data_IF_995882517947
#
_entry.id   IF_995882517947
#
_cell.length_a   1.000
_cell.length_b   1.000
_cell.length_c   1.000
_cell.angle_alpha   90.00
_cell.angle_beta   90.00
_cell.angle_gamma   90.00
#
_symmetry.space_group_name_H-M   'P 1'
#
loop_
_entity.id
_entity.type
_entity.pdbx_description
1 polymer ?
#
# COMPACT_ATOMS: atom_id res chain seq x y z
N UNK A 1 14.55 4.74 -24.90
CA UNK A 1 15.38 3.82 -23.35
C UNK A 1 15.29 2.70 -23.60
N UNK A 2 16.16 1.79 -23.10
CA UNK A 2 16.26 0.29 -23.06
C UNK A 2 15.46 -0.29 -21.87
N UNK A 3 14.63 -1.65 -22.36
CA UNK A 3 13.69 -2.33 -21.41
C UNK A 3 14.54 -2.19 -19.57
N UNK A 4 15.70 -2.63 -19.86
CA UNK A 4 16.74 -2.55 -18.52
C UNK A 4 16.74 -1.44 -17.46
N UNK A 5 17.13 -0.09 -18.17
CA UNK A 5 16.37 1.23 -17.91
C UNK A 5 15.37 1.79 -17.03
N UNK A 6 14.71 1.13 -17.84
CA UNK A 6 12.96 1.71 -17.45
C UNK A 6 12.97 0.42 -16.01
N UNK A 7 13.05 -0.64 -16.56
CA UNK A 7 12.41 -1.37 -15.11
C UNK A 7 13.75 -1.17 -13.82
N UNK A 8 15.07 -0.56 -14.41
CA UNK A 8 15.88 -0.25 -13.11
C UNK A 8 15.26 0.95 -12.23
N UNK A 9 14.65 2.19 -13.42
CA UNK A 9 13.82 3.09 -12.62
C UNK A 9 12.64 3.11 -11.82
N UNK A 10 11.54 1.95 -12.18
CA UNK A 10 10.69 1.41 -12.03
C UNK A 10 11.09 1.11 -10.36
N UNK A 11 12.04 0.63 -10.33
CA UNK A 11 12.51 -1.11 -8.87
C UNK A 11 12.79 0.25 -8.25
N UNK A 12 13.20 1.10 -8.24
CA UNK A 12 14.24 1.69 -7.27
C UNK A 12 13.40 2.42 -5.83
N UNK A 13 11.94 3.31 -6.55
CA UNK A 13 11.65 3.61 -5.21
C UNK A 13 10.99 2.64 -4.05
N UNK A 14 10.79 1.33 -4.30
CA UNK A 14 10.02 0.35 -4.24
C UNK A 14 11.22 -0.60 -2.75
N UNK A 15 12.19 -0.50 -3.47
CA UNK A 15 13.12 -0.78 -2.57
C UNK A 15 13.77 -0.01 -2.02
N UNK A 16 13.90 1.25 -2.26
CA UNK A 16 14.25 2.53 -1.36
C UNK A 16 13.59 2.82 -0.39
N UNK A 17 12.23 2.67 -0.14
CA UNK A 17 11.05 2.82 0.62
C UNK A 17 11.46 1.62 1.19
N UNK A 18 11.38 0.54 1.24
CA UNK A 18 11.30 -1.00 2.08
C UNK A 18 12.85 -1.09 2.94
N UNK A 19 13.84 -0.60 2.53
CA UNK A 19 15.24 -0.05 3.12
C UNK A 19 14.95 0.58 4.60
N UNK A 20 14.16 1.77 3.66
CA UNK A 20 14.24 3.05 4.58
C UNK A 20 13.10 2.35 5.58
N UNK A 21 12.40 2.00 5.58
CA UNK A 21 10.82 1.09 6.61
C UNK A 21 11.67 0.27 7.29
N UNK A 22 12.87 -0.77 6.66
CA UNK A 22 13.57 -1.89 7.66
C UNK A 22 14.95 -0.75 8.61
N UNK A 23 15.29 0.09 8.43
CA UNK A 23 15.58 1.34 9.47
C UNK A 23 15.50 1.50 9.94
N UNK A 24 14.21 1.67 10.02
CA UNK A 24 13.53 2.44 11.06
C UNK A 24 12.80 1.59 12.16
N UNK A 25 13.16 0.39 11.98
CA UNK A 25 12.81 -0.47 12.61
C UNK A 25 13.77 -1.21 13.71
N UNK A 26 14.12 -0.63 14.82
CA UNK A 26 15.37 -0.42 15.52
C UNK A 26 15.90 -1.28 16.70
N UNK A 27 14.68 -1.48 17.37
CA UNK A 27 13.95 -2.14 18.83
C UNK A 27 14.28 -3.92 18.91
N UNK A 28 13.04 -4.11 18.04
CA UNK A 28 12.79 -5.30 17.94
C UNK A 28 12.65 -5.49 16.39
N UNK A 29 13.60 -6.05 15.35
CA UNK A 29 13.56 -6.32 14.51
C UNK A 29 13.44 -7.25 13.78
N UNK A 30 12.16 -6.72 12.87
CA UNK A 30 11.82 -8.29 11.85
C UNK A 30 12.54 -9.18 11.04
N UNK A 31 12.28 -10.30 11.26
CA UNK A 31 12.96 -11.52 9.90
C UNK A 31 13.24 -11.09 9.13
N UNK A 32 13.94 -10.82 8.40
CA UNK A 32 14.57 -10.19 6.84
C UNK A 32 14.05 -11.14 5.96
N UNK A 33 14.16 -12.59 6.39
CA UNK A 33 13.34 -13.49 5.47
C UNK A 33 11.85 -13.39 5.18
N UNK A 34 11.43 -13.18 6.46
CA UNK A 34 9.55 -13.08 6.12
C UNK A 34 9.18 -11.28 5.23
N UNK A 35 10.52 -10.52 5.94
CA UNK A 35 10.41 -9.05 4.59
C UNK A 35 9.94 -9.75 3.21
N UNK A 36 11.64 -10.30 3.10
CA UNK A 36 11.81 -10.64 1.57
C UNK A 36 10.43 -11.38 1.02
N UNK A 37 9.89 -12.49 1.76
CA UNK A 37 8.77 -12.99 1.35
C UNK A 37 7.26 -11.96 1.29
N UNK A 38 7.17 -11.24 2.24
CA UNK A 38 6.05 -10.11 1.96
C UNK A 38 6.52 -9.59 0.87
N UNK A 39 7.35 -9.42 0.67
CA UNK A 39 7.50 -8.15 -0.52
C UNK A 39 7.69 -9.25 -1.64
N UNK A 40 8.03 -10.52 -1.87
CA UNK A 40 7.44 -11.35 -2.84
C UNK A 40 6.37 -11.62 -3.33
N UNK A 41 5.79 -12.14 -2.49
CA UNK A 41 4.32 -12.18 -2.51
C UNK A 41 3.65 -11.15 -2.91
N UNK A 42 3.89 -10.20 -2.33
CA UNK A 42 2.73 -8.75 -2.58
C UNK A 42 3.58 -8.40 -4.15
N UNK A 43 4.36 -8.82 -4.87
CA UNK A 43 4.81 -8.51 -6.52
C UNK A 43 4.00 -9.78 -6.64
N UNK A 44 3.79 -11.41 -6.41
CA UNK A 44 3.04 -12.05 -7.12
C UNK A 44 1.60 -11.95 -6.78
N UNK A 45 1.18 -10.94 -5.85
CA UNK A 45 -0.44 -10.75 -5.71
C UNK A 45 -0.71 -9.86 -6.48
N UNK A 46 -0.28 -9.07 -7.74
CA UNK A 46 -0.35 -8.41 -8.53
C UNK A 46 -0.89 -8.74 -9.71
N UNK A 47 -0.84 -10.45 -9.94
CA UNK A 47 -1.19 -11.38 -11.04
C UNK A 47 -2.76 -11.24 -10.60
N UNK A 48 -2.97 -11.96 -9.52
CA UNK A 48 -4.41 -11.94 -9.74
C UNK A 48 -5.59 -10.97 -9.88
N UNK A 49 -4.92 -9.67 -8.96
CA UNK A 49 -5.32 -8.72 -8.96
C UNK A 49 -5.62 -8.03 -9.95
N UNK A 50 -4.94 -8.23 -11.40
CA UNK A 50 -4.71 -7.64 -12.89
C UNK A 50 -5.84 -8.80 -13.93
N UNK A 51 -6.17 -9.34 -13.52
CA UNK A 51 -7.35 -10.26 -14.02
C UNK A 51 -8.78 -10.10 -13.15
N UNK A 52 -8.81 -9.87 -11.98
CA UNK A 52 -9.98 -9.22 -11.28
C UNK A 52 -10.22 -8.10 -11.63
N UNK A 53 -9.16 -6.89 -11.97
CA UNK A 53 -9.48 -5.55 -12.61
C UNK A 53 -9.83 -5.58 -13.58
N UNK A 54 -9.51 -6.20 -14.48
CA UNK A 54 -9.79 -6.60 -16.00
C UNK A 54 -11.32 -7.10 -16.16
N UNK A 55 -11.58 -7.93 -15.38
CA UNK A 55 -13.22 -8.43 -15.53
C UNK A 55 -14.06 -6.83 -15.09
N UNK A 56 -13.83 -6.75 -13.89
CA UNK A 56 -14.44 -5.63 -12.99
C UNK A 56 -14.40 -4.11 -13.97
N UNK A 57 -13.11 -4.05 -14.78
CA UNK A 57 -13.62 -2.63 -15.95
C UNK A 57 -14.59 -3.31 -17.21
N UNK A 58 -14.82 -4.00 -17.18
CA UNK A 58 -15.77 -5.08 -18.62
C UNK A 58 -16.51 -4.57 -17.90
N UNK A 59 -17.21 -5.07 -16.64
CA UNK A 59 -18.19 -4.68 -16.45
C UNK A 59 -18.61 -3.40 -16.04
N UNK A 60 -17.74 -2.38 -15.97
CA UNK A 60 -18.08 -0.82 -15.92
C UNK A 60 -19.42 -0.30 -17.03
N UNK A 61 -20.08 0.02 -16.56
CA UNK A 61 -21.46 0.19 -17.54
C UNK A 61 -21.69 2.05 -17.32
N UNK A 62 -21.04 2.18 -16.41
CA UNK A 62 -21.21 4.04 -15.85
C UNK A 62 -20.22 4.82 -16.75
N UNK A 63 -20.92 6.25 -16.48
CA UNK A 63 -20.49 7.09 -17.49
C UNK A 63 -19.85 8.01 -16.61
N UNK A 64 -18.73 9.16 -17.13
CA UNK A 64 -18.33 10.22 -16.21
C UNK A 64 -17.99 10.32 -15.39
N UNK A 65 -18.19 10.81 -14.10
CA UNK A 65 -17.21 10.76 -12.63
C UNK A 65 -18.13 9.81 -11.92
N UNK A 66 -18.96 8.69 -12.19
CA UNK A 66 -19.35 7.23 -11.96
C UNK A 66 -18.52 6.51 -11.97
N UNK A 67 -17.90 6.55 -13.51
CA UNK A 67 -16.98 5.23 -14.50
C UNK A 67 -15.97 5.65 -13.54
N UNK A 68 -15.51 6.80 -13.28
CA UNK A 68 -13.84 7.41 -12.43
C UNK A 68 -14.01 6.95 -11.05
N UNK A 69 -15.26 6.75 -10.75
CA UNK A 69 -15.27 6.76 -8.99
C UNK A 69 -15.26 4.63 -8.92
N UNK A 70 -16.14 3.83 -10.39
CA UNK A 70 -16.30 2.69 -10.32
C UNK A 70 -14.23 2.34 -10.14
N UNK A 71 -13.71 2.84 -11.01
CA UNK A 71 -12.47 2.42 -11.69
C UNK A 71 -11.78 2.47 -10.10
N UNK A 72 -11.61 3.71 -9.74
CA UNK A 72 -10.71 4.18 -8.20
C UNK A 72 -11.52 3.56 -7.57
N UNK A 73 -12.45 3.03 -6.79
CA UNK A 73 -12.52 2.35 -5.59
C UNK A 73 -13.10 0.91 -5.42
N UNK A 74 -13.46 0.56 -6.75
CA UNK A 74 -14.21 -1.02 -6.79
C UNK A 74 -12.72 -1.46 -7.87
N UNK A 75 -12.27 -0.86 -9.25
CA UNK A 75 -11.38 -1.87 -9.47
C UNK A 75 -10.19 -1.74 -8.96
N UNK A 76 -9.77 -0.62 -8.62
CA UNK A 76 -8.31 -0.32 -8.10
C UNK A 76 -7.89 -0.63 -6.66
N UNK A 77 -9.07 -0.12 -5.91
CA UNK A 77 -9.14 0.52 -4.11
C UNK A 77 -9.78 -0.98 -4.06
N UNK A 78 -10.15 -1.42 -4.21
CA UNK A 78 -10.97 -2.31 -3.58
C UNK A 78 -9.69 -3.87 -3.77
N UNK A 79 -9.88 -3.61 -5.61
CA UNK A 79 -8.70 -5.39 -5.40
C UNK A 79 -7.63 -4.85 -5.07
N UNK A 80 -6.63 -4.16 -5.23
CA UNK A 80 -5.85 -4.16 -4.32
C UNK A 80 -4.99 -4.26 -3.18
N UNK A 81 -6.29 -3.25 -2.42
CA UNK A 81 -6.24 -3.88 -1.12
C UNK A 81 -6.24 -4.60 -0.47
N UNK A 82 -7.40 -5.72 -1.25
CA UNK A 82 -7.72 -6.85 -1.22
C UNK A 82 -6.45 -7.90 -0.87
N UNK A 83 -6.01 -7.70 -2.17
CA UNK A 83 -5.03 -8.80 -1.95
C UNK A 83 -3.78 -8.57 -1.43
N UNK A 84 -3.26 -7.56 -1.42
CA UNK A 84 -2.31 -7.16 -0.74
C UNK A 84 -2.68 -7.45 1.07
N UNK A 85 -3.41 -6.59 1.50
CA UNK A 85 -4.16 -8.01 2.96
C UNK A 85 -3.78 -9.40 2.49
N UNK A 86 -4.24 -10.01 1.94
CA UNK A 86 -4.41 -11.60 1.76
C UNK A 86 -2.92 -11.55 1.97
N UNK A 87 -1.84 -11.24 1.69
CA UNK A 87 -0.39 -11.51 1.85
C UNK A 87 -0.05 -12.01 3.23
N UNK A 88 -0.42 -10.47 3.66
CA UNK A 88 -0.28 -10.27 4.83
C UNK A 88 -1.19 -10.90 6.32
N UNK A 89 -2.07 -11.15 5.93
CA UNK A 89 -2.99 -12.38 6.72
C UNK A 89 -2.34 -13.80 6.45
N UNK A 90 -2.00 -14.25 4.92
CA UNK A 90 -1.77 -15.80 5.21
C UNK A 90 0.21 -15.99 5.80
N UNK A 91 0.87 -14.67 5.62
CA UNK A 91 2.01 -15.11 5.85
C UNK A 91 2.66 -14.82 7.33
N UNK A 92 1.74 -13.47 7.63
CA UNK A 92 2.64 -12.47 8.90
C UNK A 92 1.29 -12.39 9.75
N UNK A 93 0.21 -12.55 9.76
CA UNK A 93 -1.03 -12.15 10.91
C UNK A 93 -0.76 -13.38 12.29
N UNK A 94 -0.61 -14.53 11.53
CA UNK A 94 -0.46 -15.44 12.72
C UNK A 94 1.13 -15.63 12.98
N UNK A 95 2.18 -15.06 12.54
CA UNK A 95 3.70 -15.57 12.33
C UNK A 95 3.62 -15.14 14.26
N UNK A 96 4.82 -16.16 14.59
CA UNK A 96 5.53 -15.75 16.24
C UNK A 96 6.29 -14.46 16.31
N UNK A 97 6.80 -13.50 14.91
CA UNK A 97 7.33 -12.96 15.13
C UNK A 97 6.66 -11.43 15.05
N UNK A 98 5.02 -11.66 14.71
CA UNK A 98 4.22 -10.37 14.69
C UNK A 98 3.64 -10.21 16.05
N UNK A 99 4.59 -9.66 17.34
CA UNK A 99 4.86 -9.38 18.55
C UNK A 99 4.24 -8.25 19.27
N UNK A 100 4.38 -7.38 18.31
CA UNK A 100 4.47 -5.71 18.83
C UNK A 100 3.39 -4.97 17.89
N UNK A 101 3.01 -3.82 18.10
CA UNK A 101 2.22 -3.11 16.77
C UNK A 101 3.13 -2.63 15.71
N UNK A 102 4.02 -2.69 16.08
CA UNK A 102 5.04 -1.55 14.90
C UNK A 102 5.23 -2.84 13.46
N UNK A 103 5.03 -4.23 13.95
CA UNK A 103 5.17 -5.17 12.98
C UNK A 103 4.04 -5.15 11.83
N UNK A 104 2.76 -4.99 12.15
CA UNK A 104 1.71 -4.62 11.03
C UNK A 104 2.05 -3.66 10.23
N UNK A 105 2.70 -2.57 10.52
CA UNK A 105 2.69 -1.75 9.79
C UNK A 105 3.97 -2.27 8.99
N UNK A 106 5.20 -2.55 9.39
CA UNK A 106 5.96 -2.95 8.90
C UNK A 106 5.55 -4.04 7.85
N UNK A 107 5.36 -4.96 7.80
CA UNK A 107 4.72 -6.72 7.26
C UNK A 107 4.23 -5.75 5.97
N UNK A 108 2.50 -5.24 6.73
CA UNK A 108 1.97 -4.89 5.27
C UNK A 108 2.44 -3.65 4.16
N UNK A 109 3.56 -3.03 4.70
CA UNK A 109 4.27 -1.83 3.63
C UNK A 109 5.45 -2.90 3.04
N UNK A 110 5.74 -3.84 3.47
CA UNK A 110 6.53 -4.74 2.53
C UNK A 110 5.64 -5.44 1.55
N UNK A 111 4.40 -5.87 1.72
CA UNK A 111 3.95 -6.57 0.97
C UNK A 111 2.88 -5.66 -0.21
N UNK A 112 2.95 -4.22 0.21
CA UNK A 112 2.16 -2.98 -0.35
C UNK A 112 3.72 -2.55 -1.84
N UNK A 113 4.95 -2.53 -1.21
CA UNK A 113 5.95 -2.35 -1.68
C UNK A 113 6.13 -3.02 -2.68
N UNK A 114 5.93 -4.40 -2.58
CA UNK A 114 6.46 -5.77 -4.04
C UNK A 114 5.46 -4.96 -4.57
N UNK A 115 4.17 -5.29 -4.54
CA UNK A 115 3.16 -4.59 -5.08
C UNK A 115 2.94 -3.73 -5.92
N UNK A 116 3.19 -3.00 -5.37
CA UNK A 116 3.58 -1.47 -6.07
C UNK A 116 4.43 -1.20 -6.70
N UNK A 117 5.86 -2.28 -6.83
CA UNK A 117 7.10 -2.50 -7.56
C UNK A 117 6.74 -3.07 -8.90
N UNK A 118 5.82 -4.08 -9.07
CA UNK A 118 5.37 -4.49 -10.39
C UNK A 118 5.27 -3.78 -10.81
N UNK A 119 3.46 -3.09 -10.15
CA UNK A 119 2.35 -2.32 -10.95
C UNK A 119 3.57 -1.03 -11.89
N UNK A 120 4.05 -0.37 -10.96
CA UNK A 120 5.18 0.51 -11.36
C UNK A 120 6.00 0.02 -12.56
N UNK A 121 6.41 -0.91 -12.84
CA UNK A 121 7.53 -1.37 -13.68
C UNK A 121 6.41 -1.85 -15.00
N UNK A 122 5.05 -2.48 -14.79
CA UNK A 122 4.11 -1.91 -15.72
C UNK A 122 3.58 -1.27 -16.42
N UNK A 123 3.45 0.36 -15.69
CA UNK A 123 3.35 1.62 -15.66
C UNK A 123 4.15 2.01 -16.87
N UNK A 124 6.13 1.91 -16.34
CA UNK A 124 6.73 2.87 -17.10
C UNK A 124 7.29 1.80 -18.34
N UNK A 125 7.29 0.76 -18.25
CA UNK A 125 7.34 -0.22 -19.66
C UNK A 125 6.67 0.34 -20.19
N UNK A 126 5.20 0.12 -19.92
CA UNK A 126 4.08 0.41 -21.57
C UNK A 126 4.05 2.10 -21.87
N UNK A 127 3.88 2.89 -20.47
CA UNK A 127 3.94 4.44 -20.84
C UNK A 127 4.84 5.22 -21.30
N UNK A 128 5.91 4.49 -21.30
CA UNK A 128 7.46 5.72 -21.24
C UNK A 128 7.17 6.09 -22.56
N UNK A 129 6.66 6.10 -23.61
CA UNK A 129 6.63 6.42 -24.95
C UNK A 129 5.84 7.22 -25.28
N UNK A 130 4.73 6.83 -24.42
CA UNK A 130 3.62 8.33 -24.17
C UNK A 130 4.38 9.45 -23.56
N UNK A 131 4.74 9.05 -22.45
CA UNK A 131 5.31 10.00 -21.12
C UNK A 131 6.50 9.80 -20.06
N UNK A 132 7.60 10.16 -20.91
CA UNK A 132 9.00 9.80 -20.33
C UNK A 132 9.63 10.21 -19.13
N UNK A 133 8.24 11.05 -18.20
CA UNK A 133 8.56 11.44 -16.90
C UNK A 133 7.61 10.05 -15.97
N UNK A 134 6.80 9.48 -16.54
CA UNK A 134 6.17 8.44 -15.68
C UNK A 134 6.82 7.73 -14.37
N UNK A 135 7.88 7.51 -14.78
CA UNK A 135 8.99 7.03 -14.10
C UNK A 135 9.07 7.51 -12.47
N UNK A 136 9.17 9.14 -12.86
CA UNK A 136 9.56 10.06 -11.95
C UNK A 136 8.27 10.05 -10.93
N UNK A 137 6.83 10.41 -11.71
CA UNK A 137 5.89 10.83 -11.21
C UNK A 137 4.99 9.65 -10.27
N UNK A 138 5.30 8.12 -10.35
CA UNK A 138 4.92 7.46 -10.10
C UNK A 138 5.89 6.85 -8.97
N UNK A 139 7.02 6.91 -9.33
CA UNK A 139 8.26 6.75 -7.84
C UNK A 139 8.08 7.95 -7.09
N UNK A 140 7.81 9.53 -7.40
CA UNK A 140 7.69 10.43 -5.91
C UNK A 140 5.84 10.12 -5.51
N UNK A 141 5.14 10.03 -5.77
CA UNK A 141 3.81 10.03 -5.88
C UNK A 141 2.99 8.80 -5.30
N UNK A 142 3.12 7.76 -6.70
CA UNK A 142 1.88 6.22 -6.62
C UNK A 142 2.72 5.26 -5.90
N UNK A 143 3.92 5.31 -5.70
CA UNK A 143 4.73 4.62 -5.06
C UNK A 143 4.70 4.46 -3.52
N UNK A 144 4.78 5.60 -2.86
CA UNK A 144 4.80 6.38 -1.75
C UNK A 144 3.57 6.42 -1.25
N UNK A 145 2.65 6.52 -2.09
CA UNK A 145 0.88 6.57 -1.75
C UNK A 145 0.63 5.09 -1.30
N UNK A 146 0.99 3.71 -2.28
CA UNK A 146 0.69 2.66 -1.62
C UNK A 146 1.35 2.30 -0.25
N UNK A 147 2.61 2.99 -0.23
CA UNK A 147 3.20 2.48 1.60
C UNK A 147 2.20 3.35 2.35
N UNK A 148 1.94 4.51 2.36
CA UNK A 148 0.87 5.20 3.15
C UNK A 148 -0.14 4.32 3.43
N UNK A 149 -1.40 3.68 2.04
CA UNK A 149 -1.99 2.67 2.46
C UNK A 149 -1.85 1.68 3.37
N UNK A 150 -0.69 0.62 2.75
CA UNK A 150 -0.35 -0.05 3.73
C UNK A 150 0.03 0.29 5.57
N UNK A 151 0.47 1.75 5.49
CA UNK A 151 0.78 1.75 6.96
C UNK A 151 -1.13 1.93 7.90
N UNK A 152 -1.92 2.69 6.91
CA UNK A 152 -3.40 2.45 7.50
C UNK A 152 -3.81 0.62 7.94
N UNK A 153 -3.37 -0.47 6.73
CA UNK A 153 -3.95 -0.99 6.91
C UNK A 153 -3.21 -2.01 8.16
N UNK A 154 -1.92 -1.83 8.14
CA UNK A 154 -0.92 -2.42 9.43
C UNK A 154 -1.49 -1.76 10.54
N UNK A 155 -1.84 -0.64 10.96
CA UNK A 155 -2.19 -0.34 12.08
C UNK A 155 -3.51 -0.76 12.92
N UNK A 156 -4.52 -0.76 11.41
CA UNK A 156 -5.46 -1.27 11.96
C UNK A 156 -5.52 -3.28 12.70
N UNK A 157 -4.53 -3.49 11.33
CA UNK A 157 -4.52 -4.96 11.76
C UNK A 157 -3.75 -4.93 13.14
N UNK A 158 -2.63 -4.60 13.57
CA UNK A 158 -1.96 -4.11 15.04
C UNK A 158 -2.92 -4.42 15.94
N UNK A 159 -3.90 -3.24 15.58
CA UNK A 159 -4.87 -3.15 16.83
C UNK A 159 -6.15 -4.11 16.83
N UNK A 160 -6.66 -4.98 15.49
CA UNK A 160 -6.89 -5.86 16.19
C UNK A 160 -6.32 -7.50 16.46
N UNK A 161 -4.86 -7.39 16.11
CA UNK A 161 -4.51 -8.47 16.92
C UNK A 161 -3.98 -8.66 18.37
N UNK A 162 -4.02 -6.54 18.68
CA UNK A 162 -3.63 -6.91 20.13
C UNK A 162 -4.89 -6.35 20.82
N UNK A 163 -6.02 -6.50 20.42
CA UNK A 163 -7.63 -6.30 21.15
C UNK A 163 -7.59 -7.19 21.89
N UNK A 164 -8.47 -6.95 23.25
CA UNK A 164 -8.66 -7.64 24.65
C UNK A 164 -9.99 -8.64 24.10
N UNK A 165 -10.93 -7.95 23.17
CA UNK A 165 -11.77 -8.45 23.18
C UNK A 165 -12.30 -8.85 21.19
N UNK A 166 -13.14 -10.07 20.79
CA UNK A 166 -13.52 -9.80 19.69
C UNK A 166 -14.08 -9.05 18.99
N UNK A 167 -15.10 -8.08 19.73
CA UNK A 167 -15.82 -7.30 19.14
C UNK A 167 -15.08 -6.33 18.42
N UNK A 168 -14.14 -5.84 19.02
CA UNK A 168 -13.19 -4.66 19.12
C UNK A 168 -12.09 -5.14 17.75
N UNK A 169 -11.82 -6.39 17.88
CA UNK A 169 -10.67 -7.02 17.27
C UNK A 169 -11.91 -7.09 15.31
N UNK A 170 -13.03 -7.55 15.34
CA UNK A 170 -13.56 -7.22 14.65
C UNK A 170 -13.86 -6.41 13.75
N UNK A 171 -14.35 -5.55 14.69
CA UNK A 171 -14.02 -3.28 13.95
C UNK A 171 -13.09 -3.49 13.39
N UNK A 172 -11.86 -3.50 14.12
CA UNK A 172 -10.40 -3.20 13.47
C UNK A 172 -9.40 -4.00 12.36
N UNK A 173 -10.55 -5.43 12.31
CA UNK A 173 -9.99 -6.26 10.94
C UNK A 173 -10.96 -5.64 9.75
N UNK A 174 -12.27 -5.20 9.72
CA UNK A 174 -13.06 -4.51 8.98
C UNK A 174 -12.47 -3.22 8.68
N UNK A 175 -11.80 -2.36 9.46
CA UNK A 175 -11.42 -0.98 9.25
C UNK A 175 -9.97 -0.85 8.20
N UNK A 176 -9.08 -2.35 8.55
CA UNK A 176 -7.93 -2.36 8.05
C UNK A 176 -8.05 -3.07 6.58
N UNK A 177 -9.54 -3.11 6.10
CA UNK A 177 -9.21 -3.42 4.34
C UNK A 177 -10.04 -1.83 4.48
N UNK A 178 -11.17 -2.05 4.42
CA UNK A 178 -12.04 -0.31 4.03
C UNK A 178 -11.78 0.69 4.07
N UNK A 179 -10.75 1.33 5.29
CA UNK A 179 -10.08 2.21 5.73
C UNK A 179 -8.81 2.56 4.17
N UNK A 180 -8.05 1.43 4.17
CA UNK A 180 -7.08 1.64 3.22
C UNK A 180 -7.85 1.73 1.72
N UNK A 181 -8.89 0.90 1.39
CA UNK A 181 -9.59 0.92 0.00
C UNK A 181 -10.15 2.44 0.00
N UNK A 182 -10.52 3.15 1.05
CA UNK A 182 -11.62 4.56 0.94
C UNK A 182 -10.31 5.59 0.49
N UNK A 183 -8.79 5.34 1.36
CA UNK A 183 -8.01 6.29 0.74
C UNK A 183 -7.17 6.49 -0.57
N UNK A 184 -6.54 4.77 -0.64
CA UNK A 184 -6.64 4.62 -2.31
C UNK A 184 -7.45 4.96 -3.42
N UNK A 185 -8.37 4.61 -3.29
CA UNK A 185 -9.97 5.44 -3.93
C UNK A 185 -9.83 6.68 -3.63
N UNK A 186 -10.31 7.62 -2.80
CA UNK A 186 -10.13 8.78 -3.27
C UNK A 186 -8.79 9.47 -3.84
N UNK A 187 -7.30 8.63 -3.71
CA UNK A 187 -6.15 9.01 -4.39
C UNK A 187 -6.35 8.60 -5.99
N UNK A 188 -6.94 8.01 -6.28
CA UNK A 188 -7.01 7.45 -8.24
C UNK A 188 -8.23 8.23 -8.13
N UNK A 189 -8.71 8.43 -7.68
CA UNK A 189 -10.22 9.58 -8.29
C UNK A 189 -9.97 11.06 -7.60
N UNK A 190 -9.18 11.34 -7.30
CA UNK A 190 -8.80 12.63 -7.31
C UNK A 190 -7.89 13.26 -8.91
N UNK A 191 -6.94 11.71 -9.44
CA UNK A 191 -6.57 11.89 -10.48
C UNK A 191 -7.64 11.42 -11.72
N UNK A 192 -8.33 11.00 -11.43
CA UNK A 192 -9.26 10.57 -12.69
C UNK A 192 -10.41 11.62 -12.96
N UNK A 193 -11.17 11.81 -11.71
CA UNK A 193 -12.10 13.01 -11.70
C UNK A 193 -12.23 14.21 -12.69
N UNK A 194 -11.23 14.51 -13.27
CA UNK A 194 -10.60 16.09 -14.47
C UNK A 194 -10.24 16.91 -13.31
N UNK A 195 -9.76 18.45 -14.06
CA UNK A 195 -9.03 19.32 -13.36
C UNK A 195 -9.25 20.07 -12.58
N UNK A 196 -11.21 20.08 -12.00
CA UNK A 196 -11.51 20.60 -10.70
C UNK A 196 -11.20 19.90 -9.29
N UNK A 197 -11.10 18.62 -9.66
CA UNK A 197 -11.03 17.63 -8.57
C UNK A 197 -9.35 17.64 -7.94
N UNK A 198 -8.62 17.51 -9.06
CA UNK A 198 -7.08 17.50 -9.07
C UNK A 198 -6.63 19.06 -8.25
N UNK A 199 -7.61 19.75 -7.74
CA UNK A 199 -6.93 20.43 -6.89
C UNK A 199 -6.80 19.89 -5.67
N UNK A 200 -7.62 19.44 -5.17
CA UNK A 200 -7.69 18.36 -4.01
C UNK A 200 -6.78 17.38 -3.87
N UNK A 201 -6.09 17.06 -4.63
CA UNK A 201 -4.63 16.05 -4.44
C UNK A 201 -3.83 16.36 -4.00
N UNK A 202 -3.50 17.83 -4.07
CA UNK A 202 -2.16 18.12 -2.40
C UNK A 202 -2.71 18.07 -1.84
N UNK A 203 -3.56 18.48 -1.31
CA UNK A 203 -4.28 18.47 -0.14
C UNK A 203 -4.54 17.12 0.57
N UNK A 204 -4.87 16.63 -0.19
CA UNK A 204 -5.38 15.23 -0.09
C UNK A 204 -3.46 14.16 0.59
N UNK A 205 -2.60 14.54 -0.57
CA UNK A 205 -1.58 13.71 -0.32
C UNK A 205 -0.69 14.21 0.96
N UNK A 206 -0.81 15.28 1.06
CA UNK A 206 -0.89 16.29 2.50
C UNK A 206 -1.38 15.74 3.45
N UNK A 207 -2.75 14.88 3.70
CA UNK A 207 -3.06 14.68 5.07
C UNK A 207 -2.86 12.98 4.77
N UNK A 208 -2.79 12.16 3.91
CA UNK A 208 -2.22 10.81 3.80
C UNK A 208 -0.89 10.93 4.74
N UNK A 209 0.28 12.05 4.29
CA UNK A 209 1.37 11.94 4.50
C UNK A 209 1.63 12.40 6.37
N UNK A 210 0.72 13.32 7.17
CA UNK A 210 0.92 13.72 8.18
C UNK A 210 -0.06 12.52 9.22
N UNK A 211 -0.85 11.60 8.23
CA UNK A 211 -1.70 11.00 9.28
C UNK A 211 -1.14 10.01 9.45
N UNK A 212 -0.34 9.17 8.54
CA UNK A 212 0.40 7.72 8.28
C UNK A 212 1.44 7.52 9.58
N UNK A 213 2.03 9.17 9.04
CA UNK A 213 3.26 9.45 10.20
C UNK A 213 3.10 9.43 10.95
N UNK A 214 2.23 9.92 11.53
CA UNK A 214 1.95 10.16 12.99
C UNK A 214 1.46 8.56 13.66
N UNK A 215 0.59 7.85 12.61
CA UNK A 215 0.67 6.37 12.90
C UNK A 215 2.08 5.99 13.45
N UNK A 216 2.50 5.85 12.35
CA UNK A 216 3.97 5.04 12.23
C UNK A 216 4.84 5.21 13.77
N UNK A 217 4.81 6.99 13.43
CA UNK A 217 5.26 7.04 15.19
C UNK A 217 5.05 7.03 16.45
N UNK A 218 3.40 6.79 16.57
CA UNK A 218 2.60 6.53 17.78
C UNK A 218 3.13 4.89 17.63
N UNK A 219 3.46 3.52 16.91
CA UNK A 219 3.91 2.38 17.37
C UNK A 219 5.35 2.61 17.29
N UNK A 220 6.41 3.18 16.82
CA UNK A 220 7.21 3.61 16.87
C UNK A 220 7.59 3.57 18.38
N UNK A 221 7.28 4.89 18.81
CA UNK A 221 7.56 5.24 20.11
C UNK A 221 7.05 4.05 21.54
N UNK A 222 6.18 3.27 20.97
CA UNK A 222 5.97 1.98 22.32
C UNK A 222 6.57 0.92 21.88
N UNK A 223 7.26 0.42 20.91
CA UNK A 223 7.91 -0.27 20.53
C UNK A 223 9.31 0.16 21.18
N UNK A 224 9.79 1.47 21.25
CA UNK A 224 10.70 2.14 21.54
C UNK A 224 10.56 2.12 23.17
N UNK A 225 9.98 2.23 24.02
CA UNK A 225 9.42 2.38 25.27
C UNK A 225 9.42 1.04 25.66
N UNK A 226 8.98 -0.31 25.44
CA UNK A 226 8.78 -1.59 25.29
C UNK A 226 10.30 -2.26 25.31
N UNK A 227 10.95 -1.85 24.54
CA UNK A 227 12.29 -2.20 24.55
C UNK A 227 13.40 -1.38 25.86
N UNK A 228 13.26 -0.84 26.57
CA UNK A 228 13.77 -0.51 27.69
C UNK A 228 14.39 0.84 26.83
N UNK A 229 13.84 1.61 26.16
CA UNK A 229 14.93 2.46 25.56
C UNK A 229 14.28 3.95 25.70
#
# INVERSE_FOLDING_TARGET
>A
MDILRLVIIAVIPGIALSVGLYLTDRYDREPVRLLIKLFIFGMVAAIPTIIVEHFLSGINFFGGLLSAAWTAFVVAGLTEEYFKRLVVMKFAYSHSAFNEKLDGIIYCTFSALGFATIENIMYVVTGYDADPYIGLYRGLLSVPAHMLFAVTMGYYLSLAKFSPDQSTRSRYLIKSLVVPILLHGTFNFTLMAGKLLMILFIPFVIFLWVTNLKKLNHFYQESKIESGF
#
